data_IF_313353397766
#
_entry.id   IF_313353397766
#
_cell.length_a   1.000
_cell.length_b   1.000
_cell.length_c   1.000
_cell.angle_alpha   90.00
_cell.angle_beta   90.00
_cell.angle_gamma   90.00
#
_symmetry.space_group_name_H-M   'P 1'
#
loop_
_entity.id
_entity.type
_entity.pdbx_description
1 polymer ?
#
# COMPACT_ATOMS: atom_id res chain seq x y z
N UNK A 1 2.97 -2.90 16.44
CA UNK A 1 3.24 -1.88 15.39
C UNK A 1 1.93 -0.91 15.15
N UNK A 2 2.65 0.56 15.55
CA UNK A 2 1.65 1.58 15.33
C UNK A 2 1.99 1.67 13.34
N UNK A 3 0.70 1.60 12.74
CA UNK A 3 0.25 1.18 11.68
C UNK A 3 0.39 3.38 11.49
N UNK A 4 1.59 4.24 11.18
CA UNK A 4 1.81 5.29 10.74
C UNK A 4 0.41 5.72 9.91
N UNK A 5 -0.10 6.98 10.58
CA UNK A 5 -1.45 6.98 10.44
C UNK A 5 -1.44 7.97 8.95
N UNK A 6 -0.05 8.58 8.80
CA UNK A 6 0.14 9.37 7.75
C UNK A 6 0.36 8.59 6.39
N UNK A 7 1.26 7.29 6.84
CA UNK A 7 1.19 6.19 5.28
C UNK A 7 0.39 5.71 5.23
N UNK A 8 -0.91 5.29 5.79
CA UNK A 8 -2.22 4.87 5.57
C UNK A 8 -2.61 5.49 4.91
N UNK A 9 -2.83 6.67 5.41
CA UNK A 9 -3.29 7.90 4.55
C UNK A 9 -3.29 8.29 2.81
N UNK A 10 -1.86 8.34 2.82
CA UNK A 10 -1.25 7.89 1.61
C UNK A 10 -1.09 6.71 1.05
N UNK A 11 -1.10 5.75 1.13
CA UNK A 11 -1.94 4.17 0.65
C UNK A 11 -2.58 4.14 0.27
N UNK A 12 -3.86 4.58 1.22
CA UNK A 12 -5.54 4.84 0.92
C UNK A 12 -5.70 5.28 -0.51
N UNK A 13 -5.29 6.77 -0.74
CA UNK A 13 -5.49 8.02 -1.19
C UNK A 13 -4.81 7.34 -2.73
N UNK A 14 -4.01 6.49 -2.45
CA UNK A 14 -3.12 5.84 -4.27
C UNK A 14 -3.87 4.82 -4.48
N UNK A 15 -3.94 3.98 -3.50
CA UNK A 15 -4.68 2.95 -4.55
C UNK A 15 -6.03 3.33 -4.90
N UNK A 16 -7.00 3.81 -3.52
CA UNK A 16 -8.41 4.47 -4.70
C UNK A 16 -8.10 5.17 -5.66
N UNK A 17 -6.87 5.60 -6.38
CA UNK A 17 -7.01 6.62 -7.17
C UNK A 17 -6.30 5.40 -8.21
N UNK A 18 -5.87 4.25 -7.90
CA UNK A 18 -5.31 3.08 -8.91
C UNK A 18 -6.88 2.47 -9.14
N UNK A 19 -7.42 2.29 -8.13
CA UNK A 19 -8.89 1.31 -8.30
C UNK A 19 -9.83 2.03 -9.00
N UNK A 20 -9.92 3.18 -8.95
CA UNK A 20 -11.28 4.16 -9.33
C UNK A 20 -12.30 4.46 -8.36
N UNK A 21 -12.10 3.65 -7.12
CA UNK A 21 -13.56 3.38 -6.32
C UNK A 21 -12.64 3.35 -4.62
N UNK A 22 -12.99 3.54 -4.30
CA UNK A 22 -13.00 3.24 -2.36
C UNK A 22 -12.68 1.67 -1.76
N UNK A 23 -11.53 1.68 -1.27
CA UNK A 23 -11.12 0.77 -1.29
C UNK A 23 -11.50 0.25 -0.09
N UNK A 24 -11.53 -1.56 0.95
CA UNK A 24 -11.72 -1.43 2.13
C UNK A 24 -10.73 -1.37 2.88
N UNK A 25 -10.56 -1.15 4.03
CA UNK A 25 -9.84 -0.40 4.97
C UNK A 25 -8.82 -1.52 5.28
N UNK A 26 -9.43 -3.03 5.09
CA UNK A 26 -8.60 -4.18 5.51
C UNK A 26 -7.45 -4.70 4.50
N UNK A 27 -7.57 -3.94 2.67
CA UNK A 27 -7.14 -3.97 1.97
C UNK A 27 -5.95 -3.29 2.19
N UNK A 28 -6.27 -1.78 2.55
CA UNK A 28 -4.84 -0.55 2.82
C UNK A 28 -4.30 -1.16 4.00
N UNK A 29 -4.41 -1.93 4.93
CA UNK A 29 -3.91 -2.67 5.75
C UNK A 29 -2.82 -3.41 5.55
N UNK A 30 -3.25 -4.16 4.52
CA UNK A 30 -2.24 -5.23 3.96
C UNK A 30 -1.41 -4.48 2.95
N UNK A 31 -1.68 -3.61 2.32
CA UNK A 31 -0.66 -2.75 1.13
C UNK A 31 0.20 -2.15 2.30
N UNK A 32 -0.27 -1.52 3.29
CA UNK A 32 0.92 -0.73 4.15
C UNK A 32 1.82 -1.58 4.95
N UNK A 33 1.63 -2.74 4.76
CA UNK A 33 2.35 -3.93 5.67
C UNK A 33 3.66 -4.10 4.34
N UNK A 34 2.92 -4.49 2.86
CA UNK A 34 4.10 -4.94 2.01
C UNK A 34 4.84 -3.24 1.69
N UNK A 35 4.12 -1.99 1.93
CA UNK A 35 5.09 -1.15 2.05
C UNK A 35 6.52 -0.74 3.16
N UNK A 36 5.92 -1.94 3.68
CA UNK A 36 6.85 -1.33 4.97
C UNK A 36 7.89 -2.59 4.96
N UNK A 37 7.42 -3.67 4.43
CA UNK A 37 8.42 -4.66 3.93
C UNK A 37 9.28 -4.67 2.50
N UNK A 38 8.65 -3.83 1.79
CA UNK A 38 9.32 -3.60 0.43
C UNK A 38 10.25 -2.39 0.54
N UNK A 39 9.83 -1.56 1.43
CA UNK A 39 10.93 -0.23 2.07
C UNK A 39 12.12 -0.96 3.03
N UNK A 40 11.65 -1.90 3.63
CA UNK A 40 13.37 -2.30 4.58
C UNK A 40 13.97 -3.30 3.61
N UNK A 41 13.18 -4.17 2.31
CA UNK A 41 14.24 -4.45 1.56
C UNK A 41 15.06 -3.93 0.47
N UNK A 42 14.67 -2.54 0.12
CA UNK A 42 15.15 -2.11 -0.87
C UNK A 42 14.67 -0.06 -0.33
N UNK A 43 16.09 -0.04 0.29
CA UNK A 43 15.58 1.56 1.45
C UNK A 43 15.72 2.89 0.50
N UNK A 44 16.50 2.18 -1.01
CA UNK A 44 16.93 3.43 -1.70
C UNK A 44 15.36 3.44 -2.60
N UNK A 45 14.49 3.06 -2.70
CA UNK A 45 13.32 3.36 -3.05
C UNK A 45 12.77 4.61 -2.87
N UNK A 46 12.00 5.19 -3.57
CA UNK A 46 11.21 6.67 -2.71
C UNK A 46 9.75 6.15 -2.55
N UNK A 47 8.99 6.57 -1.08
CA UNK A 47 7.70 6.25 -1.07
C UNK A 47 6.67 5.85 -1.46
N UNK A 48 7.11 6.88 -3.20
CA UNK A 48 5.57 6.87 -4.23
C UNK A 48 6.02 4.90 -4.88
N UNK A 49 7.49 5.25 -5.08
CA UNK A 49 7.67 3.63 -5.81
C UNK A 49 7.44 2.75 -5.03
N UNK A 50 7.76 2.81 -3.98
CA UNK A 50 7.01 1.73 -2.93
C UNK A 50 5.87 1.22 -2.54
N UNK A 51 4.99 2.34 -2.61
CA UNK A 51 3.75 2.38 -2.46
C UNK A 51 2.84 1.67 -3.99
N UNK A 52 3.41 2.37 -5.05
CA UNK A 52 2.40 1.62 -6.59
C UNK A 52 3.51 0.09 -6.47
N UNK A 53 4.28 -0.42 -6.14
CA UNK A 53 4.82 -2.01 -5.82
C UNK A 53 4.22 -2.49 -4.67
N UNK A 54 3.55 -2.10 -3.66
CA UNK A 54 2.90 -2.77 -2.60
C UNK A 54 1.37 -2.90 -3.22
N UNK A 55 0.74 -1.71 -4.04
CA UNK A 55 -0.23 -2.22 -4.49
C UNK A 55 -0.73 -2.79 -5.59
N UNK A 56 0.24 -2.86 -6.75
CA UNK A 56 0.52 -4.10 -7.48
C UNK A 56 0.63 -5.72 -6.63
N UNK A 57 1.44 -5.73 -5.84
CA UNK A 57 1.44 -7.08 -5.06
C UNK A 57 0.73 -6.86 -4.27
N UNK A 58 -0.65 -6.21 -3.75
CA UNK A 58 -1.67 -6.63 -3.02
C UNK A 58 -2.60 -7.13 -3.78
N UNK A 59 -2.94 -6.74 -5.19
CA UNK A 59 -3.43 -7.30 -6.19
C UNK A 59 -3.28 -8.92 -6.80
N UNK A 60 -1.89 -8.82 -6.69
CA UNK A 60 -1.66 -10.21 -7.38
C UNK A 60 -2.04 -11.11 -6.12
N UNK A 61 -1.71 -10.96 -4.82
CA UNK A 61 -1.96 -11.82 -3.92
C UNK A 61 -3.73 -12.00 -4.04
N UNK A 62 -4.69 -11.66 -4.76
CA UNK A 62 -6.01 -11.98 -5.15
C UNK A 62 -7.01 -11.04 -3.57
N UNK A 63 -6.58 -10.49 -3.26
CA UNK A 63 -7.13 -9.36 -2.62
C UNK A 63 -7.97 -8.43 -3.26
N UNK A 64 -9.50 -9.04 -3.22
CA UNK A 64 -10.66 -8.17 -4.04
C UNK A 64 -10.71 -6.77 -3.11
N UNK A 65 -10.06 -5.47 -3.88
CA UNK A 65 -10.56 -4.31 -3.69
C UNK A 65 -11.60 -3.54 -3.85
#
# INVERSE_FOLDING_TARGET
MNVDKQLFTQVKKAFEEFAGRKVRNKVIEVTVRHVQDIKELNPSLTTEEVIDQAIMKTIKDGMAF
#
